data_IF_763375636671
#
_entry.id   IF_763375636671
#
_cell.length_a   1.000
_cell.length_b   1.000
_cell.length_c   1.000
_cell.angle_alpha   90.00
_cell.angle_beta   90.00
_cell.angle_gamma   90.00
#
_symmetry.space_group_name_H-M   'P 1'
#
loop_
_entity.id
_entity.type
_entity.pdbx_description
1 polymer ?
#
# COMPACT_ATOMS: atom_id res chain seq x y z
N UNK A 1 44.31 -47.15 -55.94
CA UNK A 1 44.60 -48.19 -57.61
C UNK A 1 43.48 -47.24 -58.00
N UNK A 2 43.71 -46.01 -59.13
CA UNK A 2 43.17 -44.96 -59.42
C UNK A 2 43.99 -43.65 -60.12
N UNK A 3 44.52 -44.41 -61.53
CA UNK A 3 45.19 -43.14 -62.50
C UNK A 3 44.52 -42.42 -62.84
N UNK A 4 44.97 -41.42 -62.84
CA UNK A 4 44.65 -39.88 -63.82
C UNK A 4 45.54 -39.39 -64.40
N UNK A 5 45.97 -40.58 -65.60
CA UNK A 5 46.46 -39.78 -66.59
C UNK A 5 45.66 -38.33 -67.40
N UNK A 6 46.38 -36.99 -67.12
CA UNK A 6 45.90 -35.91 -68.19
C UNK A 6 47.02 -35.85 -69.28
N UNK A 7 46.39 -36.05 -70.84
CA UNK A 7 47.14 -36.07 -71.69
C UNK A 7 47.82 -34.86 -71.46
N UNK A 8 48.73 -34.64 -72.05
CA UNK A 8 49.96 -33.46 -72.45
C UNK A 8 49.27 -33.23 -74.20
N UNK A 9 48.18 -32.46 -74.37
CA UNK A 9 47.65 -32.07 -75.74
C UNK A 9 48.93 -31.19 -76.51
N UNK A 10 49.27 -32.27 -77.17
CA UNK A 10 50.30 -30.86 -78.57
C UNK A 10 50.29 -29.43 -77.66
N UNK A 11 51.30 -29.03 -77.70
CA UNK A 11 51.95 -27.62 -77.98
C UNK A 11 52.10 -27.56 -79.44
N UNK A 12 51.47 -27.18 -80.17
CA UNK A 12 51.53 -26.75 -81.54
C UNK A 12 53.05 -26.66 -82.05
N UNK A 13 53.46 -26.76 -83.20
CA UNK A 13 54.22 -26.88 -84.12
C UNK A 13 54.98 -25.63 -84.58
N UNK A 14 54.33 -24.23 -83.90
CA UNK A 14 54.53 -22.81 -84.41
C UNK A 14 56.04 -22.57 -83.34
N UNK A 15 56.21 -23.21 -82.40
CA UNK A 15 56.95 -22.98 -81.71
C UNK A 15 58.58 -22.34 -81.92
N UNK A 16 59.28 -23.63 -82.45
CA UNK A 16 60.40 -23.44 -83.23
C UNK A 16 60.81 -22.17 -83.56
N UNK A 17 60.33 -21.70 -84.54
CA UNK A 17 61.11 -20.24 -85.01
C UNK A 17 61.25 -19.01 -84.27
N UNK A 18 60.50 -19.30 -82.86
CA UNK A 18 60.91 -18.83 -81.62
C UNK A 18 61.37 -19.01 -80.59
N UNK A 19 62.17 -19.81 -80.85
CA UNK A 19 63.31 -20.86 -79.56
C UNK A 19 64.11 -19.76 -79.23
N UNK A 20 64.62 -19.87 -77.87
CA UNK A 20 66.28 -19.06 -77.48
C UNK A 20 67.30 -19.20 -78.42
N UNK A 21 66.95 -20.80 -78.65
CA UNK A 21 68.23 -21.25 -79.35
C UNK A 21 67.79 -20.95 -80.81
N UNK A 22 66.89 -21.02 -81.47
CA UNK A 22 66.84 -20.55 -83.07
C UNK A 22 67.46 -18.85 -83.14
N UNK A 23 66.92 -18.11 -82.36
CA UNK A 23 67.47 -16.61 -81.95
C UNK A 23 68.92 -16.39 -81.86
N UNK A 24 69.28 -17.02 -81.32
CA UNK A 24 70.84 -17.35 -80.72
C UNK A 24 71.85 -17.87 -81.57
N UNK A 25 71.39 -18.81 -83.12
CA UNK A 25 71.22 -19.18 -83.77
C UNK A 25 71.66 -17.99 -85.27
N UNK A 26 70.56 -17.92 -85.44
CA UNK A 26 70.56 -16.30 -85.97
C UNK A 26 71.65 -15.06 -85.80
N UNK A 27 71.35 -14.74 -84.53
CA UNK A 27 72.40 -13.59 -83.88
C UNK A 27 73.92 -14.07 -84.55
N UNK A 28 74.35 -15.60 -84.24
CA UNK A 28 75.67 -16.07 -84.53
C UNK A 28 76.20 -16.02 -86.01
N UNK A 29 75.10 -16.08 -86.94
CA UNK A 29 75.11 -16.23 -87.99
C UNK A 29 75.44 -14.54 -88.96
N UNK A 30 74.62 -13.42 -87.69
CA UNK A 30 74.72 -11.73 -88.44
C UNK A 30 76.10 -11.77 -87.94
N UNK A 31 76.43 -11.79 -86.59
CA UNK A 31 77.82 -11.73 -86.24
C UNK A 31 78.92 -12.15 -86.87
N UNK A 32 78.63 -13.28 -87.36
CA UNK A 32 79.61 -14.16 -88.59
C UNK A 32 80.05 -12.90 -89.78
N UNK A 33 78.82 -12.90 -90.40
CA UNK A 33 78.74 -11.69 -91.56
C UNK A 33 79.18 -10.04 -91.18
N UNK A 34 78.83 -9.74 -90.23
CA UNK A 34 79.70 -8.18 -89.80
C UNK A 34 80.93 -8.32 -89.24
N UNK A 35 81.45 -9.59 -88.62
CA UNK A 35 82.64 -9.67 -88.26
C UNK A 35 83.08 -9.20 -87.18
N UNK A 36 81.99 -9.29 -86.21
CA UNK A 36 81.93 -8.34 -84.66
C UNK A 36 82.95 -9.34 -84.03
N UNK A 37 83.58 -8.39 -82.96
CA UNK A 37 85.01 -9.05 -82.06
C UNK A 37 84.49 -9.91 -81.17
N UNK A 38 85.29 -11.06 -80.81
CA UNK A 38 84.81 -12.17 -79.63
C UNK A 38 84.33 -11.30 -78.21
N UNK A 39 85.08 -10.20 -78.04
CA UNK A 39 84.62 -8.99 -76.84
C UNK A 39 83.43 -9.27 -76.38
N UNK A 40 82.67 -7.99 -77.82
CA UNK A 40 81.25 -7.41 -77.93
C UNK A 40 80.40 -8.91 -77.96
N UNK A 41 80.29 -10.08 -78.60
CA UNK A 41 79.79 -11.08 -79.14
C UNK A 41 79.44 -11.20 -77.23
N UNK A 42 80.68 -11.62 -76.48
CA UNK A 42 80.35 -12.09 -75.27
C UNK A 42 79.56 -10.87 -74.18
N UNK A 43 79.89 -9.70 -74.46
CA UNK A 43 79.04 -8.89 -73.92
C UNK A 43 77.27 -8.88 -74.53
N UNK A 44 77.29 -8.81 -75.48
CA UNK A 44 75.93 -8.66 -75.71
C UNK A 44 75.08 -10.11 -75.69
N UNK A 45 75.91 -11.65 -75.19
CA UNK A 45 75.68 -12.53 -74.42
C UNK A 45 75.03 -12.72 -73.24
N UNK A 46 76.24 -11.58 -72.87
CA UNK A 46 75.94 -11.42 -70.82
C UNK A 46 74.84 -10.36 -70.71
N UNK A 47 74.72 -9.26 -71.42
CA UNK A 47 73.50 -8.60 -71.26
C UNK A 47 72.65 -9.08 -71.22
N UNK A 48 72.41 -10.29 -72.63
CA UNK A 48 70.81 -11.27 -72.68
C UNK A 48 70.66 -12.33 -71.97
N UNK A 49 71.68 -12.76 -71.17
CA UNK A 49 71.56 -13.62 -69.78
C UNK A 49 71.25 -12.94 -68.57
N UNK A 50 71.70 -11.26 -68.64
CA UNK A 50 71.26 -11.17 -67.12
C UNK A 50 69.77 -10.36 -67.22
N UNK A 51 69.13 -9.61 -68.53
CA UNK A 51 67.95 -9.52 -68.49
C UNK A 51 66.44 -11.38 -68.90
N UNK A 52 67.30 -11.80 -69.02
CA UNK A 52 66.67 -13.40 -68.77
C UNK A 52 66.70 -13.49 -67.58
N UNK A 53 67.19 -13.57 -66.56
CA UNK A 53 67.55 -13.47 -65.43
C UNK A 53 66.99 -12.56 -64.53
N UNK A 54 66.62 -11.36 -64.74
CA UNK A 54 65.78 -10.38 -63.70
C UNK A 54 64.29 -10.73 -64.61
N UNK A 55 63.94 -11.13 -65.50
CA UNK A 55 62.97 -11.61 -66.19
C UNK A 55 62.40 -13.10 -64.90
N UNK A 56 63.15 -14.04 -64.90
CA UNK A 56 63.34 -14.78 -63.73
C UNK A 56 62.99 -14.52 -62.52
N UNK A 57 63.92 -13.58 -62.15
CA UNK A 57 63.75 -12.84 -60.71
C UNK A 57 62.25 -12.17 -60.32
N UNK A 58 62.00 -11.26 -61.54
CA UNK A 58 60.15 -10.59 -61.48
C UNK A 58 59.08 -11.81 -61.56
N UNK A 59 59.52 -12.68 -61.86
CA UNK A 59 58.65 -13.84 -62.11
C UNK A 59 58.51 -14.87 -60.21
N UNK A 60 59.38 -14.94 -60.15
CA UNK A 60 59.64 -15.69 -58.38
C UNK A 60 58.96 -14.99 -57.59
N UNK A 61 59.84 -13.09 -57.77
CA UNK A 61 59.69 -12.53 -56.62
C UNK A 61 58.04 -12.14 -56.81
N UNK A 62 57.06 -11.99 -57.76
CA UNK A 62 56.13 -11.77 -58.02
C UNK A 62 55.05 -13.10 -57.38
N UNK A 63 55.75 -14.12 -57.52
CA UNK A 63 54.74 -15.61 -57.12
C UNK A 63 55.61 -15.61 -55.30
N UNK A 64 56.39 -15.27 -54.83
CA UNK A 64 56.59 -15.11 -53.64
C UNK A 64 55.86 -14.11 -52.90
N UNK A 65 55.65 -13.14 -53.35
CA UNK A 65 54.83 -12.13 -53.16
C UNK A 65 53.17 -12.75 -52.82
N UNK A 66 53.01 -13.65 -54.07
CA UNK A 66 51.59 -14.27 -53.96
C UNK A 66 51.01 -14.88 -52.91
N UNK A 67 52.15 -16.38 -52.99
CA UNK A 67 52.26 -16.79 -51.98
C UNK A 67 52.00 -16.41 -50.00
N UNK A 68 53.26 -15.00 -50.29
CA UNK A 68 53.28 -14.36 -48.98
C UNK A 68 51.55 -13.98 -48.41
N UNK A 69 51.10 -13.24 -49.38
CA UNK A 69 49.62 -12.78 -49.38
C UNK A 69 48.70 -14.28 -49.02
N UNK A 70 48.59 -15.23 -49.77
CA UNK A 70 48.23 -16.40 -49.53
C UNK A 70 48.14 -16.63 -47.70
N UNK A 71 49.46 -16.54 -47.31
CA UNK A 71 49.53 -17.36 -46.01
C UNK A 71 49.14 -16.48 -44.99
N UNK A 72 49.53 -14.85 -45.43
CA UNK A 72 48.34 -13.92 -44.72
C UNK A 72 47.39 -13.88 -44.35
N UNK A 73 46.63 -14.13 -45.37
CA UNK A 73 44.98 -14.32 -45.99
C UNK A 73 44.43 -15.88 -44.60
N UNK A 74 45.52 -16.28 -44.86
CA UNK A 74 45.04 -18.19 -44.05
C UNK A 74 45.01 -17.73 -42.91
N UNK A 75 46.02 -16.71 -42.26
CA UNK A 75 46.33 -16.18 -40.75
C UNK A 75 45.32 -15.71 -40.53
N UNK A 76 45.03 -15.01 -41.21
CA UNK A 76 43.85 -13.29 -40.71
C UNK A 76 42.72 -14.62 -40.48
N UNK A 77 42.54 -15.23 -41.21
CA UNK A 77 40.93 -16.31 -41.43
C UNK A 77 40.94 -17.07 -40.14
N UNK A 78 41.88 -18.16 -39.76
CA UNK A 78 42.46 -18.49 -38.74
C UNK A 78 42.18 -18.08 -37.43
N UNK A 79 42.71 -16.85 -37.28
CA UNK A 79 42.32 -16.00 -36.49
C UNK A 79 41.37 -15.34 -35.92
N UNK A 80 40.36 -15.03 -37.15
CA UNK A 80 39.13 -14.52 -36.87
C UNK A 80 38.13 -15.68 -36.70
N UNK A 81 37.86 -16.73 -37.09
CA UNK A 81 37.50 -18.12 -36.84
C UNK A 81 38.07 -18.62 -35.10
N UNK A 82 39.31 -18.56 -35.00
CA UNK A 82 39.77 -18.71 -32.89
C UNK A 82 38.72 -17.59 -32.34
N UNK A 83 38.91 -16.56 -32.74
CA UNK A 83 37.96 -14.99 -32.05
C UNK A 83 36.87 -15.33 -31.81
N UNK A 84 35.96 -15.83 -32.87
CA UNK A 84 34.75 -16.40 -33.27
C UNK A 84 34.30 -17.35 -32.31
N UNK A 85 34.97 -18.41 -32.26
CA UNK A 85 34.64 -19.82 -31.51
C UNK A 85 34.62 -19.27 -30.07
N UNK A 86 35.72 -18.20 -29.78
CA UNK A 86 35.90 -18.09 -28.07
C UNK A 86 34.73 -16.70 -28.25
N UNK A 87 34.29 -16.30 -28.61
CA UNK A 87 33.10 -15.04 -28.51
C UNK A 87 31.85 -15.63 -28.27
N UNK A 88 31.57 -17.31 -29.14
CA UNK A 88 30.53 -17.99 -29.26
C UNK A 88 30.27 -18.87 -27.73
N UNK A 89 32.10 -19.42 -27.16
CA UNK A 89 31.91 -20.12 -26.16
C UNK A 89 32.13 -21.02 -26.80
N UNK A 90 32.29 -21.39 -28.39
CA UNK A 90 32.30 -22.48 -28.63
C UNK A 90 33.19 -23.92 -29.03
N UNK A 91 33.40 -25.28 -28.76
CA UNK A 91 34.98 -25.30 -28.99
C UNK A 91 35.18 -26.00 -30.53
N UNK A 92 34.21 -25.95 -31.30
CA UNK A 92 34.62 -26.34 -32.63
C UNK A 92 33.21 -26.59 -33.14
N UNK A 93 33.53 -26.13 -34.98
CA UNK A 93 32.55 -26.26 -35.84
C UNK A 93 32.27 -27.98 -36.20
N UNK A 94 30.88 -28.74 -36.00
CA UNK A 94 30.81 -29.91 -36.94
C UNK A 94 31.05 -29.45 -37.97
N UNK A 95 31.93 -30.71 -39.26
CA UNK A 95 32.12 -30.72 -40.17
C UNK A 95 33.18 -30.11 -40.60
N UNK A 96 33.60 -29.24 -39.85
CA UNK A 96 35.13 -28.83 -40.47
C UNK A 96 36.26 -30.00 -40.43
N UNK A 97 37.45 -30.27 -41.26
CA UNK A 97 38.27 -30.85 -41.38
C UNK A 97 39.82 -30.39 -40.34
N UNK A 98 40.18 -31.03 -39.39
CA UNK A 98 40.91 -30.86 -38.60
C UNK A 98 42.67 -30.77 -39.38
N UNK A 99 42.60 -31.25 -40.44
CA UNK A 99 43.88 -31.99 -40.83
C UNK A 99 44.18 -30.41 -42.42
N UNK A 100 44.95 -29.64 -42.27
CA UNK A 100 45.20 -29.07 -43.22
C UNK A 100 45.74 -30.31 -44.42
N UNK A 101 45.01 -30.25 -45.49
CA UNK A 101 45.24 -31.08 -46.91
C UNK A 101 44.94 -30.46 -48.31
N UNK A 102 46.00 -30.57 -48.55
CA UNK A 102 45.67 -29.42 -49.89
C UNK A 102 46.87 -27.92 -49.96
N UNK A 103 46.92 -27.53 -51.07
CA UNK A 103 47.14 -26.13 -51.18
C UNK A 103 46.65 -25.02 -51.11
N UNK A 104 47.62 -23.90 -50.57
CA UNK A 104 46.86 -23.04 -49.90
C UNK A 104 45.75 -22.66 -50.43
N UNK A 105 45.07 -22.44 -51.41
CA UNK A 105 44.09 -21.92 -51.99
C UNK A 105 43.04 -22.58 -51.71
N UNK A 106 43.03 -24.24 -51.64
CA UNK A 106 42.07 -25.20 -51.17
C UNK A 106 41.88 -25.38 -49.43
N UNK A 107 42.89 -24.66 -48.95
CA UNK A 107 42.76 -24.27 -48.06
C UNK A 107 42.24 -23.29 -47.09
N UNK A 108 42.24 -21.87 -48.12
CA UNK A 108 41.44 -20.94 -48.25
C UNK A 108 40.07 -21.35 -48.39
N UNK A 109 39.50 -21.55 -49.22
CA UNK A 109 38.03 -21.90 -49.81
C UNK A 109 37.66 -22.72 -48.86
N UNK A 110 38.29 -23.62 -48.32
CA UNK A 110 37.53 -24.66 -47.38
C UNK A 110 37.31 -23.88 -45.86
N UNK A 111 38.13 -22.99 -45.43
CA UNK A 111 37.60 -22.25 -44.50
C UNK A 111 37.06 -21.12 -44.48
N UNK A 112 36.67 -20.81 -46.06
CA UNK A 112 35.52 -19.81 -46.49
C UNK A 112 34.31 -19.65 -45.70
N UNK A 113 33.66 -20.65 -46.32
CA UNK A 113 31.82 -21.12 -45.60
C UNK A 113 32.50 -21.76 -44.35
N UNK A 114 33.01 -22.09 -43.17
CA UNK A 114 32.89 -22.57 -41.76
C UNK A 114 32.70 -20.71 -41.14
N UNK A 115 34.02 -19.83 -41.77
CA UNK A 115 33.84 -18.58 -41.25
C UNK A 115 32.36 -17.75 -41.64
N UNK A 116 31.74 -17.77 -42.57
CA UNK A 116 30.45 -17.35 -42.72
C UNK A 116 29.56 -18.08 -42.05
N UNK A 117 28.82 -19.06 -41.65
CA UNK A 117 28.38 -19.99 -41.04
C UNK A 117 28.52 -19.28 -39.69
N UNK A 118 29.87 -19.16 -39.04
CA UNK A 118 30.06 -18.45 -37.67
C UNK A 118 29.91 -17.10 -37.52
N UNK A 119 30.05 -16.12 -38.42
CA UNK A 119 29.48 -14.86 -39.11
C UNK A 119 27.99 -15.12 -38.63
N UNK A 120 26.74 -15.43 -39.47
CA UNK A 120 25.92 -15.67 -39.56
C UNK A 120 25.61 -16.08 -37.90
N UNK A 121 26.26 -17.33 -37.28
CA UNK A 121 25.84 -17.69 -35.64
C UNK A 121 25.72 -16.29 -34.91
N UNK A 122 27.11 -15.36 -35.12
CA UNK A 122 27.26 -14.31 -34.03
C UNK A 122 26.13 -13.17 -34.50
N UNK A 123 25.54 -13.20 -35.46
CA UNK A 123 24.65 -11.97 -36.38
C UNK A 123 23.26 -12.58 -35.22
N UNK A 124 23.45 -13.79 -35.61
CA UNK A 124 21.86 -14.27 -34.73
C UNK A 124 21.94 -14.48 -33.15
N UNK A 125 22.98 -14.57 -32.65
CA UNK A 125 22.99 -14.61 -31.08
C UNK A 125 23.33 -12.93 -30.81
N UNK A 126 23.77 -12.28 -31.52
CA UNK A 126 23.48 -10.53 -31.12
C UNK A 126 22.03 -10.49 -30.80
N UNK A 127 21.18 -10.76 -31.93
CA UNK A 127 19.68 -10.15 -32.04
C UNK A 127 19.15 -10.96 -31.65
N UNK A 128 19.45 -11.91 -30.58
CA UNK A 128 19.08 -12.83 -29.15
C UNK A 128 19.37 -12.49 -28.08
N UNK A 129 20.71 -11.63 -27.86
CA UNK A 129 21.19 -10.71 -26.66
C UNK A 129 20.81 -9.43 -26.59
N UNK A 130 20.42 -8.98 -27.85
CA UNK A 130 19.43 -7.42 -27.42
C UNK A 130 18.19 -7.84 -27.26
N UNK A 131 17.62 -8.86 -28.32
CA UNK A 131 16.22 -9.01 -27.70
C UNK A 131 15.78 -9.36 -26.04
N UNK A 132 16.87 -10.19 -25.42
CA UNK A 132 16.51 -10.61 -23.87
C UNK A 132 17.09 -9.42 -23.26
N UNK A 133 18.10 -8.35 -23.07
CA UNK A 133 18.35 -7.48 -22.43
C UNK A 133 17.27 -6.24 -22.88
N UNK A 134 16.94 -6.04 -24.01
CA UNK A 134 15.65 -5.10 -24.13
C UNK A 134 14.99 -5.29 -23.00
N UNK A 135 13.76 -6.46 -23.19
CA UNK A 135 12.81 -6.97 -22.26
C UNK A 135 13.46 -6.92 -21.07
N UNK A 136 14.51 -7.34 -20.60
CA UNK A 136 15.26 -7.10 -19.27
C UNK A 136 14.95 -5.34 -18.59
N UNK A 137 15.48 -4.62 -19.77
CA UNK A 137 15.05 -3.17 -19.37
C UNK A 137 13.77 -2.91 -18.99
N UNK A 138 13.24 -3.19 -19.94
CA UNK A 138 11.43 -2.56 -20.26
C UNK A 138 10.86 -3.35 -18.80
N UNK A 139 11.27 -4.56 -18.05
CA UNK A 139 10.38 -4.94 -17.21
C UNK A 139 11.42 -3.82 -15.94
N UNK A 140 12.69 -4.13 -15.89
CA UNK A 140 13.09 -3.69 -14.68
C UNK A 140 12.35 -1.87 -14.87
N UNK A 141 12.57 -1.48 -15.62
CA UNK A 141 11.99 -0.03 -15.60
C UNK A 141 10.46 0.21 -15.12
N UNK A 142 9.43 -1.11 -15.66
CA UNK A 142 7.89 -0.93 -15.10
C UNK A 142 8.05 -1.20 -13.62
N UNK A 143 9.01 -1.95 -13.26
CA UNK A 143 9.50 -2.44 -11.99
C UNK A 143 9.44 -1.31 -11.08
N UNK A 144 10.45 -0.21 -11.31
CA UNK A 144 11.27 0.54 -10.88
C UNK A 144 9.94 1.90 -11.18
N UNK A 145 9.37 1.70 -12.02
CA UNK A 145 8.26 3.11 -12.33
C UNK A 145 8.48 3.91 -13.10
N UNK A 146 9.44 3.55 -14.14
CA UNK A 146 10.00 4.55 -14.85
C UNK A 146 10.09 4.22 -16.08
N UNK A 147 8.69 3.70 -16.37
CA UNK A 147 8.69 2.77 -18.01
C UNK A 147 8.91 4.16 -19.39
N UNK A 148 8.51 5.46 -18.89
CA UNK A 148 8.78 6.10 -19.92
C UNK A 148 10.17 6.09 -20.42
N UNK A 149 11.18 6.40 -19.18
CA UNK A 149 12.84 6.50 -19.19
C UNK A 149 13.82 5.61 -20.45
N UNK A 150 12.78 4.68 -20.71
CA UNK A 150 13.80 3.46 -21.26
C UNK A 150 14.60 3.83 -22.85
N UNK A 151 16.09 4.22 -22.53
CA UNK A 151 16.39 4.26 -23.75
C UNK A 151 16.25 3.13 -24.99
N UNK A 152 16.37 3.71 -26.10
CA UNK A 152 16.29 3.32 -27.44
C UNK A 152 16.83 2.16 -27.46
N UNK A 153 18.40 2.65 -27.38
CA UNK A 153 19.72 1.78 -27.45
C UNK A 153 20.27 0.67 -26.73
N UNK A 154 20.05 -0.39 -26.55
CA UNK A 154 20.79 -1.53 -26.22
C UNK A 154 22.35 -1.96 -26.50
N UNK A 155 22.68 -1.18 -25.44
CA UNK A 155 24.75 -2.01 -25.71
C UNK A 155 24.90 -3.23 -25.32
N UNK A 156 24.67 -4.42 -25.92
CA UNK A 156 25.37 -5.43 -25.78
C UNK A 156 26.41 -5.56 -25.61
N UNK A 157 27.52 -6.40 -24.96
CA UNK A 157 28.75 -7.07 -25.07
C UNK A 157 29.29 -7.61 -25.74
N UNK A 158 29.94 -7.22 -26.76
CA UNK A 158 30.10 -8.55 -28.37
C UNK A 158 31.09 -9.48 -27.92
N UNK A 159 31.66 -9.28 -26.51
CA UNK A 159 33.13 -9.81 -26.38
C UNK A 159 32.55 -11.33 -25.79
N UNK A 160 31.69 -11.81 -25.40
CA UNK A 160 30.85 -12.23 -25.01
C UNK A 160 29.60 -13.15 -25.06
N UNK A 161 29.49 -13.95 -26.32
CA UNK A 161 27.77 -14.22 -27.04
C UNK A 161 27.91 -15.64 -26.49
N UNK A 162 28.37 -15.72 -25.30
CA UNK A 162 28.01 -17.71 -24.88
C UNK A 162 26.71 -17.90 -24.95
N UNK A 163 26.34 -19.02 -25.24
CA UNK A 163 25.22 -20.01 -24.45
C UNK A 163 24.54 -19.78 -22.97
N UNK A 164 25.93 -20.24 -22.37
CA UNK A 164 25.79 -19.76 -20.88
C UNK A 164 25.23 -18.98 -20.57
N UNK A 165 25.92 -17.52 -21.22
CA UNK A 165 25.68 -16.10 -20.74
C UNK A 165 23.98 -15.70 -21.33
N UNK A 166 23.83 -16.54 -22.24
CA UNK A 166 22.42 -16.17 -22.71
C UNK A 166 21.54 -16.91 -21.72
N UNK A 167 21.80 -17.68 -21.46
CA UNK A 167 21.20 -18.58 -20.40
C UNK A 167 21.08 -18.09 -19.00
N UNK A 168 21.98 -17.33 -18.51
CA UNK A 168 21.93 -16.21 -17.61
C UNK A 168 21.04 -15.46 -17.27
N UNK A 169 20.75 -14.67 -19.00
CA UNK A 169 20.00 -13.37 -18.76
C UNK A 169 18.67 -13.99 -19.32
N UNK A 170 18.41 -15.59 -19.81
CA UNK A 170 16.96 -15.86 -19.88
C UNK A 170 16.17 -15.95 -18.61
N UNK A 171 17.22 -16.27 -17.24
CA UNK A 171 16.94 -17.06 -15.97
C UNK A 171 16.77 -15.42 -15.20
N UNK A 172 17.47 -14.34 -15.24
CA UNK A 172 17.05 -12.96 -14.99
C UNK A 172 15.81 -12.72 -15.34
N UNK A 173 15.89 -12.65 -16.46
CA UNK A 173 14.15 -12.25 -17.38
C UNK A 173 12.75 -13.21 -16.30
N UNK A 174 13.21 -14.54 -16.55
CA UNK A 174 12.36 -15.46 -15.98
C UNK A 174 12.46 -14.34 -14.63
N UNK A 175 13.32 -14.20 -13.82
CA UNK A 175 13.01 -14.07 -12.09
C UNK A 175 12.44 -12.61 -12.38
N UNK A 176 12.62 -11.79 -13.02
CA UNK A 176 12.02 -10.57 -13.23
C UNK A 176 10.51 -10.28 -13.56
N UNK A 177 10.08 -11.16 -14.54
CA UNK A 177 8.36 -11.54 -14.67
C UNK A 177 8.07 -12.32 -13.08
N UNK A 178 8.59 -13.16 -12.89
CA UNK A 178 8.20 -13.95 -11.70
C UNK A 178 7.55 -12.69 -10.44
N UNK A 179 8.74 -11.74 -10.19
CA UNK A 179 9.13 -10.64 -9.50
C UNK A 179 8.19 -9.46 -9.39
N UNK A 180 7.33 -9.33 -11.25
CA UNK A 180 6.52 -8.14 -11.44
C UNK A 180 5.05 -9.05 -11.63
N UNK A 181 5.26 -10.29 -11.09
CA UNK A 181 3.56 -11.01 -11.38
C UNK A 181 3.08 -10.53 -9.61
N UNK A 182 4.37 -10.96 -8.54
CA UNK A 182 4.28 -11.23 -7.38
C UNK A 182 3.56 -9.15 -6.78
N UNK A 183 4.75 -8.78 -7.30
CA UNK A 183 4.16 -6.96 -6.83
C UNK A 183 2.94 -6.71 -7.17
N UNK A 184 2.41 -7.03 -8.59
CA UNK A 184 1.55 -6.93 -9.09
C UNK A 184 -0.15 -7.29 -7.84
N UNK A 185 0.18 -8.92 -7.74
CA UNK A 185 -0.78 -9.76 -7.03
C UNK A 185 -0.57 -8.97 -5.67
N UNK A 186 0.15 -8.04 -4.93
CA UNK A 186 0.92 -7.37 -3.79
C UNK A 186 -0.24 -6.16 -3.68
N UNK A 187 -0.21 -5.76 -4.96
CA UNK A 187 -0.82 -4.27 -5.24
C UNK A 187 -2.59 -4.47 -5.23
N UNK A 188 -2.65 -5.53 -5.84
CA UNK A 188 -4.32 -5.87 -6.00
C UNK A 188 -4.67 -6.38 -4.55
N UNK A 189 -4.07 -7.21 -3.86
CA UNK A 189 -4.36 -7.03 -2.23
C UNK A 189 -4.40 -6.05 -1.37
N UNK A 190 -3.60 -5.07 -1.36
CA UNK A 190 -3.72 -4.10 -0.83
C UNK A 190 -4.79 -2.78 -1.63
N UNK A 191 -5.12 -2.72 -2.65
CA UNK A 191 -6.50 -2.87 -3.03
C UNK A 191 -7.66 -2.95 -2.58
N UNK A 192 -7.89 -4.64 -2.70
CA UNK A 192 -8.76 -5.10 -1.89
C UNK A 192 -8.71 -4.59 -0.36
N UNK A 193 -7.63 -4.72 0.30
CA UNK A 193 -8.03 -4.31 1.84
C UNK A 193 -8.34 -2.62 1.64
N UNK A 194 -7.63 -1.78 0.96
CA UNK A 194 -8.15 -0.01 0.71
C UNK A 194 -9.68 -0.59 0.82
N UNK A 195 -10.64 -1.16 -0.07
CA UNK A 195 -11.75 -0.99 -0.87
C UNK A 195 -12.57 -1.68 0.82
N UNK A 196 -12.20 -2.59 1.29
CA UNK A 196 -12.97 -3.44 2.36
C UNK A 196 -12.45 -2.48 3.86
N UNK A 197 -11.56 -1.92 3.89
CA UNK A 197 -11.69 -0.91 5.12
C UNK A 197 -12.68 0.20 4.86
N UNK A 198 -12.49 0.79 3.55
CA UNK A 198 -13.01 1.91 3.42
C UNK A 198 -14.63 1.66 3.58
N UNK A 199 -15.20 0.57 2.98
CA UNK A 199 -16.32 0.08 2.97
C UNK A 199 -16.90 0.18 4.35
N UNK A 200 -16.16 -0.50 5.34
CA UNK A 200 -16.60 -0.64 6.90
C UNK A 200 -16.37 0.69 7.51
N UNK A 201 -15.61 1.49 7.15
CA UNK A 201 -15.18 2.71 7.67
C UNK A 201 -16.13 4.10 7.24
N UNK A 202 -17.44 3.49 6.13
CA UNK A 202 -17.76 4.50 4.98
C UNK A 202 -17.31 5.85 4.34
N UNK A 203 -15.93 5.37 4.21
CA UNK A 203 -14.94 6.26 3.34
C UNK A 203 -15.09 5.55 1.96
N UNK A 204 -14.80 6.84 0.67
CA UNK A 204 -14.97 6.75 -0.33
C UNK A 204 -13.51 6.33 -1.05
N UNK A 205 -13.28 4.97 -1.32
CA UNK A 205 -12.35 4.03 -1.65
C UNK A 205 -11.64 4.82 -2.75
N UNK A 206 -12.67 5.31 -3.88
CA UNK A 206 -11.48 5.56 -5.67
C UNK A 206 -11.30 7.02 -4.98
N UNK A 207 -11.36 8.33 -3.92
CA UNK A 207 -10.97 8.79 -3.75
C UNK A 207 -9.68 8.91 -3.40
N UNK A 208 -9.16 7.86 -2.38
CA UNK A 208 -8.20 7.65 -1.76
C UNK A 208 -7.23 7.01 -2.79
N UNK A 209 -7.80 5.87 -3.56
CA UNK A 209 -6.98 5.41 -4.41
C UNK A 209 -5.83 6.44 -5.67
N UNK A 210 -7.18 7.24 -6.00
CA UNK A 210 -6.81 8.51 -6.55
C UNK A 210 -5.90 9.10 -6.27
N UNK A 211 -6.07 9.44 -5.02
CA UNK A 211 -5.09 10.50 -4.31
C UNK A 211 -3.18 10.01 -4.35
N UNK A 212 -3.53 8.64 -3.89
CA UNK A 212 -2.07 8.04 -3.97
C UNK A 212 -1.48 7.67 -5.84
N UNK A 213 -1.89 7.44 -6.24
CA UNK A 213 -1.79 7.43 -7.68
C UNK A 213 -2.88 7.00 -8.94
N UNK A 214 -3.05 8.19 -9.76
CA UNK A 214 -4.23 7.84 -11.21
C UNK A 214 -3.77 6.34 -11.35
N UNK A 215 -2.94 5.98 -11.64
CA UNK A 215 -2.57 4.34 -12.22
C UNK A 215 -3.46 3.45 -11.78
N UNK A 216 -3.56 3.38 -10.10
CA UNK A 216 -4.06 2.43 -9.35
C UNK A 216 -5.56 2.33 -9.41
N UNK A 217 -6.07 3.29 -10.15
CA UNK A 217 -7.47 3.38 -10.51
C UNK A 217 -7.90 2.74 -11.78
N UNK A 218 -8.79 1.49 -11.44
CA UNK A 218 -9.00 0.49 -13.09
C UNK A 218 -9.53 1.62 -13.88
N UNK A 219 -10.15 2.67 -13.90
CA UNK A 219 -10.74 3.66 -14.71
C UNK A 219 -10.33 4.39 -15.51
N UNK A 220 -8.30 4.51 -15.29
CA UNK A 220 -7.55 4.80 -15.62
C UNK A 220 -6.73 4.36 -17.07
N UNK A 221 -7.23 2.78 -16.92
CA UNK A 221 -6.66 2.31 -18.32
C UNK A 221 -4.91 2.54 -18.17
N UNK A 222 -4.43 3.16 -17.67
CA UNK A 222 -3.09 2.94 -17.73
C UNK A 222 -2.01 1.53 -16.26
N UNK A 223 -0.80 1.73 -17.00
CA UNK A 223 -0.20 0.49 -16.75
C UNK A 223 -0.01 0.65 -15.17
N UNK A 224 -0.67 -0.17 -14.32
CA UNK A 224 -0.44 -0.28 -12.85
C UNK A 224 1.13 0.38 -12.13
N UNK A 225 1.37 1.06 -11.22
CA UNK A 225 2.47 1.55 -10.90
C UNK A 225 2.70 0.64 -9.85
N UNK A 226 3.55 -0.23 -10.22
CA UNK A 226 4.46 -2.05 -9.12
C UNK A 226 5.78 -1.23 -8.67
N UNK A 227 6.21 -0.04 -8.58
CA UNK A 227 6.92 0.55 -8.01
C UNK A 227 7.61 0.25 -6.26
N UNK A 228 8.49 0.47 -5.76
CA UNK A 228 8.43 -0.16 -4.06
C UNK A 228 8.06 1.45 -3.43
N UNK A 229 7.98 2.53 -4.38
CA UNK A 229 7.48 3.66 -3.31
C UNK A 229 5.92 4.07 -3.43
N UNK A 230 5.09 3.21 -4.76
CA UNK A 230 3.66 3.23 -4.48
C UNK A 230 3.52 1.91 -3.39
N UNK A 231 4.10 0.64 -3.69
CA UNK A 231 3.77 -0.45 -2.48
C UNK A 231 4.22 0.05 -1.05
N UNK A 232 5.03 1.02 -0.71
CA UNK A 232 4.97 1.67 0.51
C UNK A 232 4.23 1.93 0.99
N UNK A 233 3.49 3.37 -0.01
CA UNK A 233 2.92 4.05 0.22
C UNK A 233 1.00 3.69 0.33
N UNK A 234 1.16 2.40 -0.30
CA UNK A 234 0.10 1.31 0.14
C UNK A 234 0.16 0.94 1.11
N UNK A 235 1.04 0.36 1.47
CA UNK A 235 0.84 -0.43 3.01
C UNK A 235 0.85 0.56 3.89
N UNK A 236 1.30 1.84 4.36
CA UNK A 236 1.26 3.17 4.87
C UNK A 236 -0.36 3.42 4.92
N UNK A 237 -1.02 3.12 4.16
CA UNK A 237 -2.52 3.74 3.76
C UNK A 237 -3.78 2.79 4.64
N UNK A 238 -3.16 1.69 4.10
CA UNK A 238 -3.91 0.22 4.93
C UNK A 238 -3.50 0.45 6.41
N UNK A 239 -2.29 0.50 6.44
CA UNK A 239 -1.83 0.53 8.06
C UNK A 239 -2.61 1.94 8.85
N UNK A 240 -2.76 2.94 8.37
CA UNK A 240 -3.61 4.21 8.30
C UNK A 240 -5.11 3.86 8.62
N UNK A 241 -5.35 3.20 7.68
CA UNK A 241 -6.90 2.81 7.94
C UNK A 241 -7.48 1.85 8.75
N UNK A 242 -6.42 0.80 9.01
CA UNK A 242 -6.54 -0.26 9.83
C UNK A 242 -6.53 0.52 11.42
N UNK A 243 -5.92 1.43 11.42
CA UNK A 243 -5.28 2.84 13.06
C UNK A 243 -6.68 3.18 13.12
N UNK A 244 -7.27 3.56 12.34
CA UNK A 244 -8.34 4.54 11.85
C UNK A 244 -9.99 3.92 12.63
N UNK A 245 -9.73 2.27 11.91
CA UNK A 245 -10.99 1.07 11.82
C UNK A 245 -10.68 0.73 13.52
N UNK A 246 -9.57 0.74 13.94
CA UNK A 246 -9.37 0.49 15.78
C UNK A 246 -9.66 1.58 16.63
N UNK A 247 -9.15 2.80 16.07
CA UNK A 247 -9.81 4.26 16.97
C UNK A 247 -11.38 4.44 16.61
N UNK A 248 -11.88 3.69 15.82
CA UNK A 248 -12.87 3.67 15.93
C UNK A 248 -14.36 3.04 16.86
N UNK A 249 -13.53 1.56 16.56
CA UNK A 249 -13.89 0.56 17.48
C UNK A 249 -13.93 0.81 19.12
N UNK A 250 -12.59 1.27 19.55
CA UNK A 250 -12.34 1.36 21.06
C UNK A 250 -13.65 2.61 21.03
N UNK A 251 -13.72 4.19 20.66
CA UNK A 251 -14.33 4.60 20.73
C UNK A 251 -15.68 4.20 20.93
N UNK A 252 -16.51 3.49 20.31
CA UNK A 252 -17.84 2.81 20.34
C UNK A 252 -17.77 1.97 21.51
N UNK A 253 -16.67 1.19 21.84
CA UNK A 253 -16.43 0.12 23.08
C UNK A 253 -16.92 1.35 24.22
N UNK A 254 -16.31 2.02 24.51
CA UNK A 254 -16.27 3.39 25.19
C UNK A 254 -17.60 3.66 25.77
N UNK A 255 -18.15 4.45 24.34
CA UNK A 255 -19.33 4.90 24.58
C UNK A 255 -20.67 3.84 24.43
N UNK A 256 -20.38 2.88 24.03
CA UNK A 256 -21.60 1.93 24.41
C UNK A 256 -21.87 1.04 25.60
N UNK A 257 -20.73 1.21 26.41
CA UNK A 257 -20.15 0.92 27.76
C UNK A 257 -21.05 1.95 28.79
N UNK A 258 -20.97 3.31 28.20
CA UNK A 258 -21.20 3.97 29.07
C UNK A 258 -22.82 4.04 28.58
N UNK A 259 -23.34 4.24 27.40
CA UNK A 259 -24.99 3.81 27.24
C UNK A 259 -25.63 3.13 28.09
N UNK A 260 -25.05 1.91 27.75
CA UNK A 260 -25.77 0.52 28.62
C UNK A 260 -25.76 0.83 29.87
N UNK A 261 -24.83 1.51 30.67
CA UNK A 261 -24.67 1.82 32.40
C UNK A 261 -25.49 2.82 32.35
N UNK A 262 -26.05 4.32 31.36
CA UNK A 262 -27.28 5.32 31.64
C UNK A 262 -28.28 5.04 31.71
N UNK A 263 -28.34 3.87 30.30
CA UNK A 263 -30.05 3.52 29.84
C UNK A 263 -30.17 2.45 31.27
N UNK A 264 -29.46 1.64 31.76
CA UNK A 264 -29.95 0.90 33.30
C UNK A 264 -29.70 1.54 34.43
N UNK A 265 -29.14 3.13 34.47
CA UNK A 265 -29.49 3.82 35.82
C UNK A 265 -30.60 4.92 35.79
N UNK A 266 -30.87 4.87 34.20
CA UNK A 266 -32.39 5.76 33.86
C UNK A 266 -33.63 5.08 33.45
N UNK A 267 -33.53 3.66 33.82
CA UNK A 267 -34.70 2.84 33.11
C UNK A 267 -35.06 3.15 32.02
N UNK A 268 -34.30 3.33 31.29
CA UNK A 268 -34.95 3.97 29.67
C UNK A 268 -35.83 2.75 28.79
N UNK A 269 -36.91 2.94 28.45
CA UNK A 269 -37.99 1.57 27.78
C UNK A 269 -36.91 1.33 26.90
N UNK A 270 -36.98 0.18 26.04
CA UNK A 270 -36.86 -0.57 25.15
C UNK A 270 -36.80 -0.22 23.57
N UNK A 271 -37.77 0.42 23.38
CA UNK A 271 -37.74 1.40 22.35
C UNK A 271 -36.93 2.12 21.42
N UNK A 272 -36.19 3.13 23.19
CA UNK A 272 -35.15 3.71 22.72
C UNK A 272 -33.66 2.90 22.33
N UNK A 273 -33.58 2.04 23.28
CA UNK A 273 -32.10 1.16 22.82
C UNK A 273 -32.50 0.24 21.79
N UNK A 274 -33.40 0.14 21.32
CA UNK A 274 -33.44 -0.65 19.82
C UNK A 274 -32.53 -0.13 18.90
N UNK A 275 -32.30 1.40 18.97
CA UNK A 275 -31.46 2.58 17.97
C UNK A 275 -30.50 2.02 17.44
N UNK A 276 -30.01 1.67 19.40
CA UNK A 276 -28.34 1.84 19.35
C UNK A 276 -28.09 0.40 18.99
N UNK A 277 -28.88 -0.85 18.87
CA UNK A 277 -28.42 -2.03 18.82
C UNK A 277 -27.52 -2.49 18.48
N UNK A 278 -26.89 -2.08 17.32
CA UNK A 278 -25.91 -2.48 16.53
C UNK A 278 -24.38 -1.76 17.47
N UNK A 279 -24.44 -0.99 17.99
CA UNK A 279 -23.23 -0.44 18.78
C UNK A 279 -22.97 -1.44 20.37
N UNK A 280 -24.46 -1.74 20.54
CA UNK A 280 -24.25 -2.90 21.61
C UNK A 280 -24.08 -4.19 20.63
N UNK A 281 -24.07 -4.45 19.46
CA UNK A 281 -23.44 -6.07 19.67
C UNK A 281 -22.26 -5.39 18.91
N UNK A 282 -21.79 -4.43 18.95
CA UNK A 282 -20.35 -4.30 18.11
C UNK A 282 -19.83 -4.10 19.79
N UNK A 283 -19.72 -4.46 20.99
CA UNK A 283 -19.18 -4.11 22.19
C UNK A 283 -18.79 -5.38 22.71
N UNK A 284 -19.27 -6.64 21.99
CA UNK A 284 -19.05 -7.99 21.50
C UNK A 284 -17.61 -8.37 20.89
N UNK A 285 -17.66 -7.88 19.85
CA UNK A 285 -16.84 -7.52 18.36
C UNK A 285 -15.65 -7.60 18.68
N UNK A 286 -14.60 -7.68 18.03
CA UNK A 286 -13.25 -7.59 17.86
C UNK A 286 -13.08 -7.22 16.73
N UNK A 287 -11.84 -6.41 16.67
CA UNK A 287 -11.55 -5.75 15.20
C UNK A 287 -11.00 -6.61 13.93
N UNK A 288 -11.77 -7.76 14.30
CA UNK A 288 -10.56 -8.86 12.75
C UNK A 288 -12.10 -9.28 12.72
N UNK A 289 -13.34 -9.21 13.46
CA UNK A 289 -14.70 -10.12 13.32
C UNK A 289 -15.70 -8.72 12.52
N UNK A 290 -14.97 -7.24 13.35
CA UNK A 290 -16.14 -6.17 12.14
C UNK A 290 -15.72 -6.21 10.68
N UNK A 291 -16.83 -6.92 10.05
CA UNK A 291 -16.68 -6.83 8.70
C UNK A 291 -17.64 -6.11 8.01
N UNK A 292 -18.53 -5.55 8.39
CA UNK A 292 -20.23 -5.61 7.92
C UNK A 292 -19.73 -4.01 7.17
N UNK A 293 -19.99 -3.51 6.41
CA UNK A 293 -20.16 -2.12 5.51
C UNK A 293 -20.96 -1.10 6.15
N UNK A 294 -20.30 -0.03 6.09
CA UNK A 294 -20.71 0.96 6.94
C UNK A 294 -20.69 0.62 8.48
N UNK A 295 -20.24 -0.08 9.41
CA UNK A 295 -20.50 -0.75 10.51
C UNK A 295 -19.52 0.27 11.66
N UNK A 296 -18.84 1.29 10.97
CA UNK A 296 -17.73 2.03 11.55
C UNK A 296 -17.62 3.60 11.20
N UNK A 297 -19.00 3.87 10.52
CA UNK A 297 -18.76 5.51 9.81
C UNK A 297 -18.51 6.01 10.66
N UNK A 298 -18.28 7.37 10.22
CA UNK A 298 -18.20 8.76 11.75
C UNK A 298 -19.50 9.34 11.91
N UNK A 299 -20.65 8.99 11.15
CA UNK A 299 -22.42 9.27 11.61
C UNK A 299 -22.56 8.25 12.90
N UNK A 300 -22.01 7.06 12.85
CA UNK A 300 -22.32 5.76 13.72
C UNK A 300 -21.53 6.47 14.79
N UNK A 301 -20.51 7.24 14.84
CA UNK A 301 -19.95 7.02 15.98
C UNK A 301 -20.08 8.78 16.85
N UNK A 302 -20.89 9.62 15.98
CA UNK A 302 -21.50 10.94 16.31
C UNK A 302 -22.63 10.72 16.78
N UNK A 303 -23.40 9.65 15.94
CA UNK A 303 -24.97 9.92 17.27
C UNK A 303 -24.70 9.38 18.12
N UNK A 304 -23.92 8.22 18.60
CA UNK A 304 -23.78 7.63 19.95
C UNK A 304 -23.04 8.75 20.80
N UNK A 305 -21.84 8.96 20.44
CA UNK A 305 -21.25 10.21 21.62
C UNK A 305 -22.93 11.38 21.66
N UNK A 306 -23.66 11.53 20.40
CA UNK A 306 -24.45 12.70 20.82
C UNK A 306 -25.57 12.26 21.78
N UNK A 307 -26.01 10.66 21.44
CA UNK A 307 -26.93 10.36 22.41
C UNK A 307 -26.43 10.01 24.18
N UNK A 308 -25.54 9.73 24.05
CA UNK A 308 -24.38 9.21 25.33
C UNK A 308 -24.57 11.03 26.19
N UNK A 309 -23.94 12.13 25.49
CA UNK A 309 -24.26 14.02 26.18
C UNK A 309 -25.69 13.65 26.25
N UNK A 310 -26.52 13.67 25.21
CA UNK A 310 -28.35 13.86 25.87
C UNK A 310 -28.83 12.70 27.15
N UNK A 311 -28.42 11.53 27.15
CA UNK A 311 -28.69 10.71 28.35
C UNK A 311 -27.66 11.65 29.79
N UNK A 312 -26.69 12.24 29.30
CA UNK A 312 -25.99 12.71 30.88
C UNK A 312 -26.38 13.97 30.71
N UNK A 313 -27.14 14.76 30.08
CA UNK A 313 -28.16 15.97 30.24
C UNK A 313 -28.81 15.68 31.05
N UNK A 314 -30.20 14.38 30.68
CA UNK A 314 -31.14 14.12 30.77
C UNK A 314 -30.99 13.94 32.14
N UNK A 315 -29.98 12.94 33.12
CA UNK A 315 -29.67 12.24 34.21
C UNK A 315 -29.59 13.39 35.06
N UNK A 316 -28.91 14.79 34.90
CA UNK A 316 -28.64 15.93 35.57
C UNK A 316 -29.88 16.60 35.34
N UNK A 317 -30.50 16.79 34.69
CA UNK A 317 -31.74 16.99 34.87
C UNK A 317 -32.92 16.69 35.71
N UNK A 318 -32.86 15.12 36.01
CA UNK A 318 -33.67 14.50 36.54
C UNK A 318 -32.93 14.44 38.50
N UNK A 319 -31.89 14.85 37.83
CA UNK A 319 -31.20 14.54 39.96
C UNK A 319 -31.38 16.46 40.39
N UNK A 320 -31.21 16.90 39.59
CA UNK A 320 -31.75 18.53 39.33
C UNK A 320 -33.41 18.37 40.60
N UNK A 321 -34.11 17.80 39.52
CA UNK A 321 -35.73 17.86 40.17
C UNK A 321 -35.83 16.97 41.51
N UNK A 322 -35.09 15.61 41.63
CA UNK A 322 -35.18 14.77 42.64
C UNK A 322 -34.62 15.71 44.23
N UNK A 323 -33.39 16.54 44.14
CA UNK A 323 -32.79 17.23 45.07
C UNK A 323 -33.93 18.02 45.24
N UNK A 324 -34.75 18.96 44.35
CA UNK A 324 -35.35 19.87 44.49
C UNK A 324 -37.01 19.14 45.56
N UNK A 325 -37.63 18.01 44.73
CA UNK A 325 -38.30 17.25 45.96
C UNK A 325 -37.75 17.13 47.41
N UNK A 326 -36.73 16.59 47.37
CA UNK A 326 -36.30 16.11 48.45
C UNK A 326 -36.06 17.42 49.61
N UNK A 327 -36.08 18.95 48.87
CA UNK A 327 -35.61 19.90 49.75
C UNK A 327 -37.08 20.02 50.32
N UNK A 328 -38.12 20.13 49.18
CA UNK A 328 -39.67 20.69 49.29
C UNK A 328 -40.36 19.37 50.45
N UNK A 329 -39.68 18.15 50.66
CA UNK A 329 -39.98 17.48 51.68
C UNK A 329 -39.74 17.79 52.78
N UNK A 330 -37.92 17.95 53.29
CA UNK A 330 -37.23 18.49 54.50
C UNK A 330 -38.08 19.75 54.42
N UNK A 331 -38.24 20.76 54.07
CA UNK A 331 -38.99 21.57 54.39
C UNK A 331 -40.28 21.60 55.09
N UNK A 332 -41.09 20.66 54.67
CA UNK A 332 -42.54 20.70 55.01
C UNK A 332 -42.36 19.64 55.99
N UNK A 333 -41.57 18.71 56.40
CA UNK A 333 -41.23 18.16 57.32
C UNK A 333 -40.88 19.26 58.90
N UNK A 334 -39.77 19.97 58.56
CA UNK A 334 -39.58 21.50 59.27
C UNK A 334 -40.86 22.38 59.86
N UNK A 335 -41.25 22.34 58.77
CA UNK A 335 -42.58 23.17 59.54
C UNK A 335 -43.56 22.86 60.01
N UNK A 336 -44.20 21.34 59.73
CA UNK A 336 -44.54 20.41 60.60
C UNK A 336 -44.32 20.38 62.00
N UNK A 337 -42.93 20.04 62.02
CA UNK A 337 -42.45 20.12 63.77
C UNK A 337 -42.30 20.76 63.80
N UNK A 338 -41.93 21.97 63.46
CA UNK A 338 -41.61 23.39 64.17
C UNK A 338 -40.15 23.52 64.55
N UNK A 339 -39.44 22.71 63.95
CA UNK A 339 -38.12 22.67 63.79
C UNK A 339 -37.30 23.62 62.72
N UNK A 340 -36.38 23.94 63.22
CA UNK A 340 -35.74 25.16 62.41
C UNK A 340 -35.20 24.21 60.92
N UNK A 341 -35.57 25.28 59.96
CA UNK A 341 -35.45 25.10 58.42
C UNK A 341 -34.04 25.75 57.95
N UNK A 342 -33.20 24.07 57.85
CA UNK A 342 -31.86 25.19 57.31
C UNK A 342 -32.07 25.85 56.22
N UNK A 343 -30.68 26.92 56.12
CA UNK A 343 -30.35 27.51 55.05
C UNK A 343 -30.98 27.65 53.91
N UNK A 344 -32.20 27.99 53.05
CA UNK A 344 -32.27 28.02 51.86
C UNK A 344 -31.18 28.31 50.76
N UNK A 345 -30.38 29.53 51.41
CA UNK A 345 -29.35 30.11 50.83
C UNK A 345 -28.36 29.20 50.54
N UNK A 346 -27.83 28.72 51.70
CA UNK A 346 -26.36 28.00 51.69
C UNK A 346 -26.80 26.41 50.96
N UNK A 347 -28.41 25.82 50.84
CA UNK A 347 -28.41 24.93 50.09
C UNK A 347 -28.22 25.06 48.52
N UNK A 348 -28.23 26.37 48.29
CA UNK A 348 -29.15 26.86 46.69
C UNK A 348 -27.02 27.16 46.84
N UNK A 349 -26.69 27.78 47.53
CA UNK A 349 -25.02 27.61 46.81
C UNK A 349 -24.35 26.44 47.02
N UNK A 350 -25.18 25.04 47.48
CA UNK A 350 -23.83 24.04 47.55
C UNK A 350 -24.49 23.56 46.30
N UNK A 351 -25.89 23.63 45.93
CA UNK A 351 -26.64 23.07 44.70
C UNK A 351 -25.67 23.64 43.12
N UNK A 352 -25.12 25.09 43.37
CA UNK A 352 -24.53 25.60 42.48
C UNK A 352 -23.14 25.24 41.98
N UNK A 353 -22.31 24.78 43.30
CA UNK A 353 -20.99 24.09 42.96
C UNK A 353 -21.18 22.66 42.57
N UNK A 354 -22.59 22.08 42.63
CA UNK A 354 -22.37 21.08 41.92
C UNK A 354 -22.90 20.87 40.46
N UNK A 355 -23.51 21.93 39.50
CA UNK A 355 -23.09 22.29 38.39
C UNK A 355 -22.37 22.73 37.81
N UNK A 356 -21.44 23.29 38.71
CA UNK A 356 -19.84 23.57 38.38
C UNK A 356 -19.02 22.05 38.74
N UNK A 357 -19.54 21.38 38.88
CA UNK A 357 -18.80 20.16 38.55
C UNK A 357 -17.74 19.83 40.01
N UNK A 358 -17.57 20.44 40.83
CA UNK A 358 -17.03 20.48 42.04
C UNK A 358 -17.23 19.17 42.92
N UNK A 359 -18.69 18.98 43.09
CA UNK A 359 -19.31 17.93 43.84
C UNK A 359 -20.16 16.93 43.17
N UNK A 360 -20.17 15.72 43.36
CA UNK A 360 -21.01 14.36 43.17
C UNK A 360 -22.14 14.42 43.37
N UNK A 361 -22.86 14.71 42.54
CA UNK A 361 -24.20 14.57 42.49
C UNK A 361 -25.30 14.01 43.55
N UNK A 362 -24.28 12.42 43.56
CA UNK A 362 -24.79 11.19 44.37
C UNK A 362 -24.52 11.68 45.95
N UNK A 363 -23.66 12.43 46.44
CA UNK A 363 -22.91 12.50 47.47
C UNK A 363 -23.73 13.96 47.98
N UNK A 364 -24.32 14.40 47.46
CA UNK A 364 -25.26 15.70 47.59
C UNK A 364 -26.65 15.39 48.05
N UNK A 365 -27.54 14.09 47.14
CA UNK A 365 -28.46 13.57 47.58
C UNK A 365 -28.67 12.89 49.15
N UNK A 366 -27.44 12.28 49.05
CA UNK A 366 -26.93 11.39 50.40
C UNK A 366 -27.44 12.19 51.31
N UNK A 367 -26.50 13.47 51.35
CA UNK A 367 -26.31 14.31 52.50
C UNK A 367 -28.02 15.06 52.75
N UNK A 368 -28.53 14.68 51.44
CA UNK A 368 -30.15 15.67 52.02
C UNK A 368 -31.18 14.20 52.58
N UNK A 369 -31.20 13.29 52.31
CA UNK A 369 -31.43 11.97 52.87
C UNK A 369 -31.13 11.47 54.16
N UNK A 370 -29.88 11.90 54.56
CA UNK A 370 -29.76 12.54 55.85
C UNK A 370 -30.14 13.69 56.17
N UNK A 371 -30.00 14.39 56.13
CA UNK A 371 -30.65 16.02 56.76
C UNK A 371 -32.47 15.40 57.16
N UNK A 372 -33.26 14.94 56.13
CA UNK A 372 -34.40 14.35 55.75
C UNK A 372 -34.80 13.40 57.05
N UNK A 373 -33.92 12.30 57.06
CA UNK A 373 -33.48 11.34 58.21
C UNK A 373 -33.91 11.87 59.39
N UNK A 374 -32.63 12.81 59.54
CA UNK A 374 -32.60 13.62 60.87
C UNK A 374 -34.11 14.48 61.69
N UNK A 375 -34.46 14.73 60.38
CA UNK A 375 -35.32 15.82 61.04
C UNK A 375 -37.02 14.76 60.84
N UNK A 376 -37.00 14.15 60.36
CA UNK A 376 -38.02 12.80 60.80
C UNK A 376 -37.95 12.46 62.23
N UNK A 377 -36.67 11.71 62.44
CA UNK A 377 -36.37 11.92 63.57
C UNK A 377 -36.83 12.58 65.18
N UNK A 378 -36.79 13.72 64.91
CA UNK A 378 -36.49 15.15 65.64
C UNK A 378 -38.18 15.54 65.58
N UNK A 379 -38.55 15.11 64.32
CA UNK A 379 -40.56 15.20 64.13
C UNK A 379 -40.97 14.50 65.17
N UNK A 380 -40.47 13.10 64.91
CA UNK A 380 -40.74 11.91 65.80
C UNK A 380 -40.42 12.38 67.75
N UNK A 381 -39.39 12.48 67.48
CA UNK A 381 -39.77 13.07 69.27
C UNK A 381 -40.84 13.97 69.82
N UNK A 382 -40.65 14.62 69.04
CA UNK A 382 -41.51 16.36 69.36
C UNK A 382 -43.10 15.88 68.85
N UNK A 383 -43.73 14.70 68.52
CA UNK A 383 -44.64 14.52 68.30
C UNK A 383 -45.59 14.44 69.58
N UNK A 384 -45.11 14.01 70.84
CA UNK A 384 -46.13 14.04 71.92
C UNK A 384 -46.34 15.71 72.37
N UNK A 385 -45.59 16.48 71.87
CA UNK A 385 -45.82 17.80 72.46
C UNK A 385 -46.28 18.40 71.42
N UNK A 386 -46.52 18.15 69.89
CA UNK A 386 -47.34 18.80 68.93
C UNK A 386 -48.43 17.95 68.93
N UNK A 387 -48.77 17.02 69.31
CA UNK A 387 -50.08 16.51 69.94
C UNK A 387 -50.93 17.26 70.89
N UNK A 388 -50.05 17.89 71.64
CA UNK A 388 -50.88 18.29 72.78
C UNK A 388 -50.78 20.08 72.59
N UNK A 389 -49.67 20.86 71.79
CA UNK A 389 -49.98 22.12 71.10
C UNK A 389 -51.42 21.70 70.17
N UNK A 390 -51.43 21.14 69.36
CA UNK A 390 -52.67 20.97 68.32
C UNK A 390 -53.77 20.74 69.20
N UNK A 391 -54.23 19.85 70.38
CA UNK A 391 -55.30 19.75 71.11
C UNK A 391 -55.60 21.05 71.76
N UNK A 392 -54.13 21.71 72.25
CA UNK A 392 -54.32 23.27 73.01
C UNK A 392 -55.04 24.60 71.90
N UNK A 393 -54.50 24.42 70.99
CA UNK A 393 -54.82 25.17 69.71
C UNK A 393 -56.42 24.47 69.55
N UNK A 394 -56.77 23.71 69.19
CA UNK A 394 -58.15 23.07 68.99
C UNK A 394 -59.26 23.54 70.31
N UNK A 395 -58.70 23.72 71.77
CA UNK A 395 -59.47 23.88 72.48
C UNK A 395 -59.40 25.39 72.90
N UNK A 396 -58.30 26.50 72.87
CA UNK A 396 -58.47 27.66 72.37
C UNK A 396 -59.29 28.60 71.59
N UNK A 397 -59.54 27.42 70.05
CA UNK A 397 -60.14 28.01 69.08
C UNK A 397 -61.68 27.74 69.36
N UNK A 398 -62.17 26.29 69.99
CA UNK A 398 -63.79 26.35 70.68
C UNK A 398 -63.81 27.15 72.08
N UNK A 399 -62.67 27.37 73.03
CA UNK A 399 -62.74 28.30 73.37
C UNK A 399 -63.18 30.06 72.92
N UNK A 400 -62.87 30.51 72.15
CA UNK A 400 -62.77 31.38 71.30
C UNK A 400 -64.39 31.43 70.67
N UNK A 401 -64.86 30.42 69.84
CA UNK A 401 -65.87 30.42 69.34
C UNK A 401 -67.08 30.13 70.48
N UNK A 402 -66.93 29.27 71.49
CA UNK A 402 -67.63 29.67 72.78
C UNK A 402 -68.15 31.33 73.30
N UNK A 403 -67.23 32.01 73.56
CA UNK A 403 -67.02 33.43 73.66
C UNK A 403 -67.57 34.33 72.72
N UNK A 404 -67.44 33.91 71.65
CA UNK A 404 -68.34 34.66 70.31
C UNK A 404 -69.76 34.00 70.80
N UNK A 405 -70.54 33.03 71.05
CA UNK A 405 -71.36 32.17 70.82
C UNK A 405 -72.39 32.94 72.05
N UNK A 406 -71.41 32.90 73.30
CA UNK A 406 -72.48 33.42 75.09
C UNK A 406 -72.10 34.88 74.85
N UNK A 407 -71.69 35.83 73.23
CA UNK A 407 -72.06 37.38 73.24
C UNK A 407 -72.96 37.30 72.20
N UNK A 408 -73.39 36.70 71.75
CA UNK A 408 -74.46 36.81 70.49
C UNK A 408 -75.99 36.77 71.61
N UNK A 409 -76.54 37.71 70.97
CA UNK A 409 -77.33 37.97 71.66
C UNK A 409 -78.83 37.02 71.76
N UNK A 410 -78.84 36.55 70.00
CA UNK A 410 -79.48 35.71 69.22
C UNK A 410 -79.46 34.18 69.79
N UNK A 411 -78.84 33.86 70.58
CA UNK A 411 -78.24 32.15 70.64
C UNK A 411 -79.69 31.91 71.44
N UNK A 412 -80.48 31.91 71.83
CA UNK A 412 -82.07 31.05 72.13
C UNK A 412 -82.62 31.52 71.08
N UNK A 413 -82.74 31.95 69.83
CA UNK A 413 -83.53 32.15 69.08
C UNK A 413 -83.87 30.86 68.26
N UNK A 414 -85.18 30.75 67.68
CA UNK A 414 -85.81 29.62 67.84
C UNK A 414 -85.45 29.32 65.79
N UNK A 415 -84.43 29.40 65.57
CA UNK A 415 -83.35 28.93 64.47
C UNK A 415 -83.27 27.52 64.39
N UNK A 416 -83.18 27.03 62.91
CA UNK A 416 -82.80 25.88 62.62
C UNK A 416 -81.17 25.53 62.55
N UNK A 417 -81.42 24.93 63.61
CA UNK A 417 -79.66 24.81 63.85
C UNK A 417 -79.45 25.54 65.55
N UNK A 418 -80.34 25.79 66.42
CA UNK A 418 -79.84 26.34 67.55
C UNK A 418 -79.78 25.28 68.70
N UNK A 419 -80.11 23.94 68.72
CA UNK A 419 -80.14 22.77 69.36
C UNK A 419 -78.93 22.23 69.14
N UNK A 420 -78.34 22.24 68.14
CA UNK A 420 -77.28 21.22 67.85
C UNK A 420 -75.76 22.77 68.42
N UNK A 421 -75.99 24.16 68.35
CA UNK A 421 -75.03 24.60 68.43
C UNK A 421 -75.21 25.01 70.31
N UNK A 422 -75.96 24.56 71.02
CA UNK A 422 -76.51 24.33 72.32
C UNK A 422 -75.77 23.23 72.48
N UNK A 423 -76.02 22.40 72.28
CA UNK A 423 -75.23 21.08 72.61
C UNK A 423 -73.72 20.83 72.37
N UNK A 424 -73.27 21.97 71.29
CA UNK A 424 -71.72 22.56 70.91
C UNK A 424 -71.15 22.77 71.90
N UNK A 425 -71.98 24.28 72.44
CA UNK A 425 -71.26 24.66 73.57
C UNK A 425 -71.43 24.50 75.02
N UNK A 426 -72.61 23.39 75.11
CA UNK A 426 -72.15 22.38 76.40
C UNK A 426 -71.58 21.41 76.39
N UNK A 427 -70.93 20.97 74.95
CA UNK A 427 -69.65 20.13 75.17
C UNK A 427 -68.31 20.98 75.41
N UNK A 428 -68.58 21.96 74.57
CA UNK A 428 -67.31 22.90 74.75
C UNK A 428 -66.95 23.11 76.41
N UNK A 429 -68.04 23.76 76.94
CA UNK A 429 -67.65 23.83 78.35
C UNK A 429 -67.54 22.50 79.28
N UNK A 430 -67.46 21.23 78.65
CA UNK A 430 -67.06 19.81 79.44
C UNK A 430 -65.93 19.50 78.89
N UNK A 431 -65.53 19.84 77.84
CA UNK A 431 -63.90 20.15 77.33
C UNK A 431 -62.99 20.60 77.74
N UNK A 432 -63.47 21.69 77.73
CA UNK A 432 -62.75 22.99 78.51
C UNK A 432 -62.48 23.05 79.85
N UNK A 433 -63.52 22.80 80.72
CA UNK A 433 -62.98 22.44 82.36
C UNK A 433 -63.29 21.10 83.06
#
# INVERSE_FOLDING_TARGET
MGSFQTPIGMRSSTLLETSCGFLLQELQIIWDEIGEDKFEREKVLLDMEQECLEVYRKKVDRANTSRASLHQKLAEAEAEFTHLLLTLGERSLPGRPEKRVGTLKEQLDSITPALREMRLRKEERLNQFQAVQGKIQRISAEIAGNSDDVPSTITVNENDLSLKKLEDYQNELQRLYNEKNERLQQVEKYIDKIHSLSTILGKDSSSIILQLHPSLNDLCGITKNISDGILHKLNITVELLHEEKQNRLDKLHHLGKTLSNLWNLMDTPYRDRQSFSHVINLLSASSAEVSDPGSLTLEIVQQTEAEVKRLDQQKASKMKELFQKKQEELELICKKSHVEIPSRTEMNNIFSLVNAGEIGHSNLLMSMDEQISRAKEEASSRKAIMEKVEKWMLARDEERWLEEYSMDENRYSVSRGAHKNLRRAERARIMLW
#
